data_IF_572256289559
#
_entry.id   IF_572256289559
#
_cell.length_a   1.000
_cell.length_b   1.000
_cell.length_c   1.000
_cell.angle_alpha   90.00
_cell.angle_beta   90.00
_cell.angle_gamma   90.00
#
_symmetry.space_group_name_H-M   'P 1'
#
loop_
_entity.id
_entity.type
_entity.pdbx_description
1 polymer ?
#
# COMPACT_ATOMS: atom_id res chain seq x y z
N UNK A 1 13.27 0.49 13.69
CA UNK A 1 12.57 0.31 12.46
C UNK A 1 11.63 1.17 12.36
N UNK A 2 10.89 1.74 11.05
CA UNK A 2 10.04 2.41 10.58
C UNK A 2 8.47 2.06 10.41
N UNK A 3 8.25 1.16 11.48
CA UNK A 3 6.47 0.06 11.25
C UNK A 3 5.89 1.58 12.38
N UNK A 4 6.49 2.39 12.95
CA UNK A 4 5.52 3.48 13.65
C UNK A 4 4.70 4.44 12.51
N UNK A 5 5.18 4.47 11.21
CA UNK A 5 4.98 5.26 9.97
C UNK A 5 3.99 4.45 8.77
N UNK A 6 4.02 3.09 9.33
CA UNK A 6 3.07 2.06 8.25
C UNK A 6 1.50 2.82 8.52
N UNK A 7 1.02 3.52 7.69
CA UNK A 7 -0.57 3.65 7.66
C UNK A 7 -1.15 2.52 7.06
N UNK A 8 -0.91 1.93 5.95
CA UNK A 8 -1.63 0.88 5.28
C UNK A 8 -0.44 -0.41 5.19
N UNK A 9 -1.39 -1.24 4.78
CA UNK A 9 -0.47 -2.68 4.51
C UNK A 9 -1.47 -3.69 3.03
N UNK A 10 -0.77 -4.57 2.54
CA UNK A 10 -1.72 -5.41 1.39
C UNK A 10 -1.82 -6.19 2.36
N UNK A 11 -2.89 -7.33 2.06
CA UNK A 11 -3.05 -8.64 2.72
C UNK A 11 -1.99 -9.23 2.88
N UNK A 12 -2.21 -10.44 3.71
CA UNK A 12 -1.20 -11.37 4.14
C UNK A 12 0.22 -10.55 4.74
N UNK A 13 0.60 -9.52 5.06
CA UNK A 13 1.24 -8.86 5.46
C UNK A 13 1.14 -8.89 6.81
N UNK A 14 0.80 -9.96 7.67
CA UNK A 14 0.90 -10.13 8.96
C UNK A 14 2.38 -10.70 9.78
N UNK A 15 3.67 -10.12 9.36
CA UNK A 15 4.79 -10.08 10.29
C UNK A 15 5.29 -8.76 9.87
N UNK A 16 5.86 -8.04 11.18
CA UNK A 16 5.62 -8.73 12.49
C UNK A 16 4.57 -8.47 12.92
N UNK A 17 3.99 -8.92 14.11
CA UNK A 17 2.78 -9.04 14.88
C UNK A 17 1.54 -7.97 14.85
N UNK A 18 2.69 -6.72 14.96
CA UNK A 18 2.04 -5.58 15.04
C UNK A 18 1.62 -4.58 13.40
N UNK A 19 1.78 -5.59 12.57
CA UNK A 19 1.58 -5.39 11.24
C UNK A 19 -0.31 -5.76 10.98
N UNK A 20 -0.52 -6.69 11.55
CA UNK A 20 -2.04 -7.40 12.07
C UNK A 20 -3.13 -6.16 12.02
N UNK A 21 -2.77 -5.10 12.95
CA UNK A 21 -3.49 -4.15 13.59
C UNK A 21 -2.90 -2.90 12.48
N UNK A 22 -2.84 -2.74 11.04
CA UNK A 22 -2.20 -1.69 10.58
C UNK A 22 -3.54 -2.10 9.44
N UNK A 23 -4.53 -0.89 8.79
CA UNK A 23 -5.58 -1.35 8.36
C UNK A 23 -5.44 -1.61 6.68
N UNK A 24 -5.99 -2.95 5.90
CA UNK A 24 -5.39 -3.37 4.78
C UNK A 24 -6.11 -2.62 3.74
N UNK A 25 -5.03 -2.48 2.81
CA UNK A 25 -5.49 -1.40 1.43
C UNK A 25 -5.69 -2.80 0.59
N UNK A 26 -6.29 -3.91 0.44
CA UNK A 26 -6.59 -4.93 -0.29
C UNK A 26 -5.39 -5.88 -0.37
N UNK A 27 -5.28 -6.52 -1.64
CA UNK A 27 -4.45 -7.80 -1.93
C UNK A 27 -3.40 -7.02 -2.54
N UNK A 28 -2.31 -7.83 -2.68
CA UNK A 28 -1.33 -7.36 -3.66
C UNK A 28 -1.72 -7.50 -5.63
N UNK A 29 -2.38 -8.58 -5.95
CA UNK A 29 -3.25 -8.51 -7.22
C UNK A 29 -4.38 -7.52 -7.60
N UNK A 30 -4.85 -6.55 -6.41
CA UNK A 30 -6.00 -5.66 -6.55
C UNK A 30 -6.00 -4.70 -5.22
N UNK A 31 -5.41 -3.62 -5.15
CA UNK A 31 -5.17 -2.69 -4.77
C UNK A 31 -6.43 -1.91 -4.19
N UNK A 32 -7.14 -1.49 -3.15
CA UNK A 32 -8.16 -0.84 -3.06
C UNK A 32 -7.98 0.68 -3.20
N UNK A 33 -7.85 1.30 -4.22
CA UNK A 33 -7.06 3.11 -4.76
C UNK A 33 -8.55 3.76 -3.54
N UNK A 34 -9.22 3.63 -3.73
CA UNK A 34 -9.85 4.79 -2.27
C UNK A 34 -9.35 4.55 -0.86
N UNK A 35 -9.30 3.40 -0.28
CA UNK A 35 -8.43 3.02 0.92
C UNK A 35 -7.24 3.82 0.64
N UNK A 36 -6.06 3.35 -0.18
CA UNK A 36 -5.20 4.33 -0.67
C UNK A 36 -5.55 5.79 -0.19
N UNK A 37 -6.36 6.19 -1.03
CA UNK A 37 -6.18 7.94 -0.86
C UNK A 37 -7.15 8.13 0.64
N UNK A 38 -7.64 7.73 1.11
CA UNK A 38 -8.15 8.29 2.75
C UNK A 38 -6.97 8.25 3.55
N UNK A 39 -6.05 7.36 3.36
CA UNK A 39 -5.38 6.89 4.55
C UNK A 39 -4.02 8.07 4.36
N UNK A 40 -4.17 8.69 2.88
CA UNK A 40 -2.76 9.58 2.12
C UNK A 40 -1.48 9.47 3.08
N UNK A 41 -1.31 8.53 2.04
CA UNK A 41 0.28 8.25 2.62
C UNK A 41 1.39 8.90 1.63
N UNK A 42 2.05 9.54 1.98
CA UNK A 42 3.60 10.31 1.64
C UNK A 42 4.15 9.51 0.33
N UNK A 43 4.26 7.97 0.86
CA UNK A 43 5.00 7.23 -0.17
C UNK A 43 4.65 5.61 -0.17
N UNK A 44 4.40 5.16 -1.05
CA UNK A 44 3.80 3.86 -1.44
C UNK A 44 5.40 2.98 -2.09
N UNK A 45 5.43 2.03 -1.68
CA UNK A 45 6.32 0.96 -1.60
C UNK A 45 5.77 -0.52 -1.98
N UNK A 46 6.07 -0.49 -3.68
CA UNK A 46 5.13 -1.44 -4.27
C UNK A 46 5.95 -2.38 -4.86
N UNK A 47 5.72 -3.81 -4.92
CA UNK A 47 6.61 -5.08 -5.34
C UNK A 47 6.23 -4.67 -7.08
N UNK A 48 6.59 -4.35 -8.02
CA UNK A 48 6.34 -4.08 -9.19
C UNK A 48 6.41 -4.71 -10.47
N UNK A 49 6.49 -6.13 -10.08
CA UNK A 49 6.20 -7.18 -10.63
C UNK A 49 5.68 -8.32 -9.96
N UNK A 50 4.82 -7.91 -9.14
CA UNK A 50 3.50 -8.53 -8.20
C UNK A 50 2.33 -8.10 -8.20
N UNK A 51 2.51 -6.65 -8.10
CA UNK A 51 1.40 -5.76 -8.06
C UNK A 51 1.10 -5.40 -9.72
N UNK A 52 -0.40 -5.47 -9.87
CA UNK A 52 -0.70 -4.68 -11.38
C UNK A 52 -0.31 -3.49 -11.70
N UNK A 53 0.34 -3.49 -12.26
CA UNK A 53 1.05 -1.96 -13.04
C UNK A 53 -0.11 -0.83 -13.56
N UNK A 54 -1.78 -2.10 -13.73
CA UNK A 54 -2.39 -0.14 -14.27
C UNK A 54 -2.65 0.34 -12.52
N UNK A 55 -2.77 -0.10 -11.20
CA UNK A 55 -3.15 -0.20 -10.10
C UNK A 55 -2.03 1.07 -9.84
N UNK A 56 -0.27 1.09 -9.71
CA UNK A 56 0.52 1.69 -10.12
C UNK A 56 1.07 2.77 -10.68
N UNK A 57 0.33 2.52 -11.93
CA UNK A 57 0.20 3.94 -13.07
C UNK A 57 -0.75 4.65 -12.32
N UNK A 58 -2.12 4.22 -11.87
CA UNK A 58 -3.42 4.99 -11.63
C UNK A 58 -2.70 6.00 -10.47
N UNK A 59 -2.07 5.07 -9.33
CA UNK A 59 -1.24 5.95 -8.35
C UNK A 59 -0.41 6.96 -8.58
N UNK A 60 0.41 6.72 -9.20
CA UNK A 60 1.05 7.63 -10.31
C UNK A 60 0.74 8.92 -10.46
N UNK A 61 -0.17 8.54 -11.48
CA UNK A 61 -1.22 9.75 -12.07
C UNK A 61 -2.16 10.53 -10.85
N UNK A 62 -2.34 9.91 -9.73
CA UNK A 62 -3.09 10.92 -8.67
C UNK A 62 -1.30 11.44 -8.06
N UNK A 63 -0.78 11.43 -8.52
CA UNK A 63 0.50 12.13 -7.56
C UNK A 63 1.07 11.32 -6.56
N UNK A 64 0.90 10.26 -6.44
CA UNK A 64 1.59 9.64 -5.51
C UNK A 64 3.26 9.40 -5.51
N UNK A 65 4.25 9.46 -4.17
CA UNK A 65 5.29 8.94 -4.78
C UNK A 65 5.48 7.30 -4.52
N UNK A 66 5.57 6.54 -5.60
CA UNK A 66 5.76 5.16 -5.45
C UNK A 66 7.51 4.77 -5.77
N UNK A 67 7.99 3.39 -4.67
CA UNK A 67 9.08 3.29 -5.28
C UNK A 67 9.23 1.93 -5.43
#
# INVERSE_FOLDING_TARGET
GAGNKVVGVVDYSDYPKAALKIESVGSYHVLNIEKIIQLNPDLIIAWKTGNRSKDIEKLQQLGYKII
#
